data_IF_387238115520
#
_entry.id   IF_387238115520
#
_cell.length_a   1.000
_cell.length_b   1.000
_cell.length_c   1.000
_cell.angle_alpha   90.00
_cell.angle_beta   90.00
_cell.angle_gamma   90.00
#
_symmetry.space_group_name_H-M   'P 1'
#
loop_
_entity.id
_entity.type
_entity.pdbx_description
1 polymer ?
#
# COMPACT_ATOMS: atom_id res chain seq x y z
N UNK A 1 24.74 -33.07 59.27
CA UNK A 1 23.53 -32.18 58.17
C UNK A 1 24.47 -31.57 56.90
N UNK A 2 24.41 -31.97 55.76
CA UNK A 2 24.79 -31.49 54.46
C UNK A 2 23.35 -30.76 53.90
N UNK A 3 23.65 -29.82 53.20
CA UNK A 3 22.74 -28.54 52.73
C UNK A 3 23.24 -28.65 50.77
N UNK A 4 22.06 -28.82 50.44
CA UNK A 4 22.10 -29.35 48.98
C UNK A 4 21.63 -27.34 48.78
N UNK A 5 22.70 -26.99 47.55
CA UNK A 5 22.68 -25.52 46.74
C UNK A 5 22.03 -25.79 45.84
N UNK A 6 20.86 -25.19 45.67
CA UNK A 6 20.36 -25.72 44.17
C UNK A 6 20.77 -24.46 43.55
N UNK A 7 21.28 -24.57 42.40
CA UNK A 7 22.12 -24.15 41.49
C UNK A 7 20.57 -23.57 40.38
N UNK A 8 20.40 -22.38 40.58
CA UNK A 8 19.18 -21.77 39.52
C UNK A 8 19.82 -21.95 37.98
N UNK A 9 18.91 -22.53 37.10
CA UNK A 9 19.67 -22.61 35.32
C UNK A 9 19.30 -20.92 35.26
N UNK A 10 20.80 -20.76 34.69
CA UNK A 10 20.50 -19.40 33.64
C UNK A 10 19.49 -19.92 33.01
N UNK A 11 18.45 -19.02 32.58
CA UNK A 11 17.57 -18.50 31.38
C UNK A 11 18.48 -18.44 30.19
N UNK A 12 18.57 -18.99 29.31
CA UNK A 12 19.40 -18.98 27.54
C UNK A 12 18.45 -17.70 27.29
N UNK A 13 19.09 -16.28 27.59
CA UNK A 13 18.07 -15.46 26.70
C UNK A 13 18.31 -15.86 25.06
N UNK A 14 17.08 -16.18 24.03
CA UNK A 14 17.73 -16.58 22.62
C UNK A 14 16.69 -14.85 22.13
N UNK A 15 17.85 -14.31 21.47
CA UNK A 15 17.37 -13.43 20.77
C UNK A 15 16.60 -14.23 19.52
N UNK A 16 15.42 -13.56 19.37
CA UNK A 16 14.85 -13.72 17.83
C UNK A 16 14.65 -12.48 17.23
N UNK A 17 15.35 -12.14 16.44
CA UNK A 17 15.44 -11.27 15.21
C UNK A 17 14.03 -12.12 14.05
N UNK A 18 12.97 -10.69 14.40
CA UNK A 18 11.94 -10.68 13.58
C UNK A 18 12.23 -9.37 12.61
N UNK A 19 12.49 -9.88 11.18
CA UNK A 19 12.80 -9.10 9.86
C UNK A 19 11.02 -9.20 9.52
N UNK A 20 10.93 -7.53 9.46
CA UNK A 20 9.79 -7.02 8.74
C UNK A 20 9.37 -6.52 7.17
N UNK A 21 8.65 -6.76 6.43
CA UNK A 21 8.80 -6.88 5.16
C UNK A 21 7.49 -6.30 4.23
N UNK A 22 7.44 -6.04 3.67
CA UNK A 22 6.10 -5.23 2.70
C UNK A 22 5.15 -6.23 2.73
N UNK A 23 5.32 -7.81 2.40
CA UNK A 23 4.68 -8.67 2.78
C UNK A 23 3.62 -8.85 4.78
N UNK A 24 4.15 -8.29 5.10
CA UNK A 24 3.58 -7.99 6.25
C UNK A 24 2.71 -6.72 6.84
N UNK A 25 2.79 -5.81 5.58
CA UNK A 25 1.92 -4.69 5.40
C UNK A 25 0.45 -5.00 5.67
N UNK A 26 -0.20 -4.66 6.62
CA UNK A 26 -2.01 -5.20 6.56
C UNK A 26 -2.61 -5.22 5.42
N UNK A 27 -2.68 -4.02 4.53
CA UNK A 27 -3.31 -4.16 3.31
C UNK A 27 -2.93 -5.33 2.52
N UNK A 28 -1.70 -5.81 2.80
CA UNK A 28 -0.95 -6.70 1.69
C UNK A 28 -1.41 -8.46 2.29
N UNK A 29 -1.67 -8.22 3.29
CA UNK A 29 -1.59 -9.77 4.35
C UNK A 29 -3.38 -9.49 4.58
N UNK A 30 -4.54 -8.53 4.29
CA UNK A 30 -5.83 -8.62 3.94
C UNK A 30 -5.80 -9.20 2.49
N UNK A 31 -5.46 -8.72 1.52
CA UNK A 31 -5.25 -8.86 -0.05
C UNK A 31 -5.11 -10.11 -0.41
N UNK A 32 -4.09 -10.74 0.22
CA UNK A 32 -3.98 -12.13 -0.18
C UNK A 32 -4.66 -12.73 0.47
N UNK A 33 -5.12 -12.64 1.70
CA UNK A 33 -6.40 -13.69 2.36
C UNK A 33 -7.69 -13.43 1.72
N UNK A 34 -7.99 -12.41 1.15
CA UNK A 34 -9.75 -12.25 0.48
C UNK A 34 -9.35 -12.80 -0.82
N UNK A 35 -8.10 -12.87 -1.58
CA UNK A 35 -7.71 -13.69 -2.62
C UNK A 35 -7.86 -15.48 -2.77
N UNK A 36 -7.47 -15.47 -1.86
CA UNK A 36 -7.30 -17.31 -1.07
C UNK A 36 -8.79 -17.72 -0.87
N UNK A 37 -9.43 -17.00 -0.47
CA UNK A 37 -11.29 -16.60 -0.12
C UNK A 37 -11.95 -16.77 -1.45
N UNK A 38 -11.35 -16.32 -2.61
CA UNK A 38 -12.32 -16.10 -3.93
C UNK A 38 -12.68 -15.05 -4.44
N UNK A 39 -12.67 -13.97 -2.95
CA UNK A 39 -13.12 -12.57 -3.06
C UNK A 39 -12.35 -11.55 -3.58
N UNK A 40 -11.74 -11.68 -4.84
CA UNK A 40 -10.59 -10.76 -5.61
C UNK A 40 -11.25 -9.67 -5.99
N UNK A 41 -12.51 -9.02 -6.06
CA UNK A 41 -13.01 -8.00 -6.29
C UNK A 41 -12.83 -6.87 -4.83
N UNK A 42 -13.29 -7.76 -3.63
CA UNK A 42 -12.74 -7.34 -2.12
C UNK A 42 -11.25 -6.99 -1.99
N UNK A 43 -10.28 -7.73 -2.79
CA UNK A 43 -9.22 -7.37 -2.54
C UNK A 43 -8.96 -5.86 -2.97
N UNK A 44 -9.17 -5.96 -4.65
CA UNK A 44 -8.85 -4.78 -5.59
C UNK A 44 -9.88 -3.58 -5.00
N UNK A 45 -10.46 -3.34 -4.22
CA UNK A 45 -11.15 -2.00 -4.15
C UNK A 45 -11.06 -1.67 -2.11
N UNK A 46 -10.83 -3.23 -1.66
CA UNK A 46 -9.97 -2.33 -0.45
C UNK A 46 -8.42 -2.54 -0.42
N UNK A 47 -8.38 -2.69 -1.10
CA UNK A 47 -6.37 -2.78 -1.69
C UNK A 47 -6.04 -1.32 -1.64
N UNK A 48 -7.02 -0.84 -3.08
CA UNK A 48 -6.90 0.44 -3.12
C UNK A 48 -7.55 1.47 -2.18
N UNK A 49 -8.36 1.06 -1.69
CA UNK A 49 -8.58 2.47 -0.49
C UNK A 49 -7.68 1.99 0.71
N UNK A 50 -7.21 1.25 0.62
CA UNK A 50 -5.44 1.27 1.87
C UNK A 50 -4.75 2.06 1.19
N UNK A 51 -4.18 1.45 0.16
CA UNK A 51 -2.77 1.98 -0.80
C UNK A 51 -2.75 3.51 -0.49
N UNK A 52 -4.01 4.17 -1.14
CA UNK A 52 -4.68 5.63 -1.33
C UNK A 52 -4.57 6.28 0.35
N UNK A 53 -5.48 5.81 1.38
CA UNK A 53 -5.27 6.12 2.59
C UNK A 53 -3.55 6.08 3.67
N UNK A 54 -2.87 5.28 2.92
CA UNK A 54 -1.57 5.17 3.29
C UNK A 54 -0.89 6.19 3.00
N UNK A 55 -0.53 6.52 1.66
CA UNK A 55 -0.08 7.31 0.81
C UNK A 55 -0.37 8.98 1.17
N UNK A 56 -1.85 8.99 1.63
CA UNK A 56 -2.35 10.28 2.04
C UNK A 56 -2.06 10.87 3.50
N UNK A 57 -1.91 9.77 3.90
CA UNK A 57 -1.28 9.61 5.95
C UNK A 57 0.34 9.75 5.59
N UNK A 58 1.05 9.18 4.45
CA UNK A 58 3.07 9.13 4.80
C UNK A 58 3.35 10.15 4.13
N UNK A 59 2.70 10.44 3.15
CA UNK A 59 3.02 11.99 2.27
C UNK A 59 2.51 13.39 2.78
N UNK A 60 1.27 13.40 3.83
CA UNK A 60 0.96 14.30 4.40
C UNK A 60 -0.14 15.09 3.28
N UNK A 61 -0.62 14.42 2.49
CA UNK A 61 -1.58 15.11 1.46
C UNK A 61 -2.57 15.74 2.36
N UNK A 62 -3.22 16.59 2.14
CA UNK A 62 -4.31 17.16 2.79
C UNK A 62 -5.62 16.70 1.72
N UNK A 63 -5.96 15.93 2.68
CA UNK A 63 -7.52 15.44 1.55
C UNK A 63 -8.64 16.77 1.50
N UNK A 64 -8.97 17.03 0.06
CA UNK A 64 -9.89 17.70 -0.01
C UNK A 64 -11.25 16.88 0.28
N UNK A 65 -12.06 16.84 1.38
CA UNK A 65 -12.80 15.54 1.66
C UNK A 65 -14.30 15.48 0.74
N UNK A 66 -14.36 15.85 -0.44
CA UNK A 66 -15.59 16.17 -1.16
C UNK A 66 -15.74 15.90 -2.60
N UNK A 67 -14.09 15.14 -2.97
CA UNK A 67 -14.60 14.69 -4.27
C UNK A 67 -14.06 13.30 -4.52
N UNK A 68 -14.64 12.86 -5.64
CA UNK A 68 -14.77 11.53 -6.19
C UNK A 68 -13.30 11.14 -6.45
N UNK A 69 -13.11 9.90 -6.83
CA UNK A 69 -11.54 8.87 -6.82
C UNK A 69 -10.96 10.02 -7.87
N UNK A 70 -11.34 9.93 -9.07
CA UNK A 70 -10.94 10.50 -10.45
C UNK A 70 -10.65 11.97 -9.98
N UNK A 71 -11.44 12.81 -9.60
CA UNK A 71 -11.05 14.31 -9.21
C UNK A 71 -10.09 14.65 -8.11
N UNK A 72 -10.23 13.09 -7.04
CA UNK A 72 -8.61 13.07 -5.91
C UNK A 72 -7.81 12.71 -6.96
N UNK A 73 -7.11 11.84 -8.11
CA UNK A 73 -6.45 11.29 -9.11
C UNK A 73 -5.93 12.51 -9.32
N UNK A 74 -6.59 13.71 -10.52
CA UNK A 74 -7.05 14.83 -11.28
C UNK A 74 -6.48 15.91 -9.82
N UNK A 75 -6.68 15.97 -9.28
CA UNK A 75 -6.46 17.47 -8.41
C UNK A 75 -4.49 16.78 -7.82
N UNK A 76 -4.59 15.72 -7.07
CA UNK A 76 -3.45 15.35 -6.90
C UNK A 76 -2.44 15.36 -7.97
N UNK A 77 -2.22 14.56 -8.88
CA UNK A 77 -1.57 15.01 -10.23
C UNK A 77 -0.93 16.34 -10.62
N UNK A 78 -2.28 17.27 -10.13
CA UNK A 78 -1.75 18.61 -10.87
C UNK A 78 -0.91 18.85 -9.76
N UNK A 79 -0.95 18.99 -8.23
CA UNK A 79 -0.88 19.51 -7.07
C UNK A 79 1.17 18.57 -6.99
N UNK A 80 0.92 17.57 -8.11
CA UNK A 80 2.78 16.95 -8.37
C UNK A 80 3.47 17.70 -9.54
N UNK A 81 2.66 18.68 -10.09
CA UNK A 81 3.06 19.10 -11.53
C UNK A 81 2.63 18.93 -12.72
N UNK A 82 1.72 17.50 -12.73
CA UNK A 82 1.61 17.10 -13.74
C UNK A 82 0.40 17.68 -14.23
N UNK A 83 0.57 18.33 -15.45
CA UNK A 83 -0.46 19.07 -16.05
C UNK A 83 -1.38 18.41 -17.00
N UNK A 84 -2.84 18.54 -16.72
CA UNK A 84 -3.63 17.35 -16.93
C UNK A 84 -4.96 18.17 -18.04
N UNK A 85 -5.39 17.78 -18.77
CA UNK A 85 -6.44 18.73 -19.30
C UNK A 85 -8.12 18.48 -18.52
N UNK A 86 -9.24 19.24 -18.51
CA UNK A 86 -10.13 18.98 -17.40
C UNK A 86 -10.54 17.88 -17.47
N UNK A 87 -11.17 17.21 -19.18
CA UNK A 87 -11.43 16.09 -19.56
C UNK A 87 -11.11 14.98 -18.71
N UNK A 88 -9.91 14.91 -18.24
CA UNK A 88 -9.19 13.53 -17.49
C UNK A 88 -10.04 13.55 -16.52
N UNK A 89 -10.49 14.16 -15.70
CA UNK A 89 -12.06 13.42 -14.90
C UNK A 89 -12.75 12.61 -15.60
N UNK A 90 -12.87 12.85 -16.56
CA UNK A 90 -14.28 11.77 -17.44
C UNK A 90 -13.50 11.03 -18.12
N UNK A 91 -11.84 11.24 -19.01
CA UNK A 91 -12.00 10.33 -19.84
C UNK A 91 -10.39 9.82 -19.00
N UNK A 92 -10.25 8.16 -18.51
CA UNK A 92 -8.72 7.99 -17.95
C UNK A 92 -7.82 7.73 -19.24
N UNK A 93 -7.94 7.67 -20.17
CA UNK A 93 -7.07 7.74 -21.25
C UNK A 93 -5.83 9.23 -21.05
N UNK A 94 -6.69 10.45 -20.69
CA UNK A 94 -5.66 11.33 -20.55
C UNK A 94 -4.62 11.38 -19.74
N UNK A 95 -5.08 10.01 -18.47
CA UNK A 95 -4.12 10.11 -17.41
C UNK A 95 -3.27 8.97 -17.57
N UNK A 96 -3.34 8.01 -18.53
CA UNK A 96 -2.54 7.04 -18.92
C UNK A 96 -1.59 7.36 -19.70
N UNK A 97 -2.10 7.96 -20.89
CA UNK A 97 -0.91 8.57 -21.80
C UNK A 97 -0.02 9.65 -20.40
N UNK A 98 -0.90 10.65 -19.99
CA UNK A 98 0.66 12.05 -19.40
C UNK A 98 1.13 11.11 -18.67
N UNK A 99 1.21 9.69 -17.46
CA UNK A 99 1.60 9.39 -16.39
C UNK A 99 2.78 7.80 -17.18
N UNK A 100 2.06 7.28 -18.37
CA UNK A 100 3.10 6.65 -19.14
C UNK A 100 4.64 6.92 -19.28
N UNK A 101 4.68 8.34 -19.91
CA UNK A 101 6.17 9.01 -20.14
C UNK A 101 6.65 9.59 -18.73
N UNK A 102 6.53 8.90 -17.57
CA UNK A 102 7.19 9.31 -16.66
C UNK A 102 7.87 8.06 -16.24
N UNK A 103 9.56 9.20 -16.45
CA UNK A 103 10.41 7.72 -15.75
C UNK A 103 10.43 7.34 -14.20
N UNK A 104 10.03 6.12 -13.63
CA UNK A 104 9.66 6.02 -12.19
C UNK A 104 11.32 6.27 -11.76
N UNK A 105 11.67 5.81 -12.18
CA UNK A 105 13.13 5.45 -11.54
C UNK A 105 14.19 6.39 -10.85
N UNK A 106 13.51 7.82 -11.79
CA UNK A 106 14.33 9.14 -11.50
C UNK A 106 13.15 10.02 -10.47
N UNK A 107 12.29 9.98 -10.91
CA UNK A 107 11.15 10.67 -9.79
C UNK A 107 11.34 10.53 -8.43
N UNK A 108 11.09 11.44 -8.19
CA UNK A 108 10.54 11.44 -6.54
C UNK A 108 10.00 10.34 -6.03
N UNK A 109 9.96 10.22 -4.75
CA UNK A 109 9.34 8.65 -4.16
C UNK A 109 7.91 8.78 -3.53
N UNK A 110 7.16 9.71 -3.73
CA UNK A 110 5.96 10.65 -4.04
C UNK A 110 5.22 10.64 -4.94
N UNK A 111 6.08 10.78 -6.27
CA UNK A 111 5.45 10.55 -7.82
C UNK A 111 5.20 9.68 -8.03
N UNK A 112 6.50 8.81 -7.98
CA UNK A 112 6.27 7.17 -8.31
C UNK A 112 5.16 6.23 -7.69
N UNK A 113 5.45 6.46 -6.10
CA UNK A 113 4.12 6.11 -5.52
C UNK A 113 3.30 6.35 -6.24
N UNK A 114 2.37 7.63 -6.16
CA UNK A 114 0.76 7.97 -6.67
C UNK A 114 0.92 7.39 -8.08
N UNK A 115 1.66 7.72 -9.10
CA UNK A 115 1.48 7.53 -10.44
C UNK A 115 0.89 5.68 -10.52
N UNK A 116 2.06 4.68 -9.65
CA UNK A 116 1.53 3.11 -9.31
C UNK A 116 0.00 3.13 -8.62
N UNK A 117 -0.62 3.99 -7.75
CA UNK A 117 -1.85 3.68 -7.30
C UNK A 117 -2.94 4.18 -8.51
N UNK A 118 -2.65 5.02 -9.47
CA UNK A 118 -3.20 5.43 -10.59
C UNK A 118 -3.49 4.29 -11.59
N UNK A 119 -2.47 3.53 -11.81
CA UNK A 119 -2.21 2.65 -12.99
C UNK A 119 -3.19 1.89 -12.17
N UNK A 120 -3.04 0.97 -10.64
CA UNK A 120 -3.89 0.08 -10.32
C UNK A 120 -5.30 0.57 -10.11
N UNK A 121 -5.70 1.98 -10.31
CA UNK A 121 -7.17 1.86 -10.01
C UNK A 121 -7.68 2.35 -11.23
N UNK A 122 -7.41 2.79 -12.51
CA UNK A 122 -7.75 2.44 -13.72
C UNK A 122 -7.66 0.96 -14.23
N UNK A 123 -6.93 0.11 -13.82
CA UNK A 123 -6.40 -1.15 -14.77
C UNK A 123 -7.50 -2.08 -13.68
N UNK A 124 -7.81 -2.06 -12.46
CA UNK A 124 -8.13 -2.92 -11.50
C UNK A 124 -9.63 -2.15 -10.48
N UNK A 125 -9.13 -0.90 -10.15
CA UNK A 125 -10.18 -0.65 -9.30
C UNK A 125 -11.71 -0.40 -10.35
N UNK A 126 -11.80 0.44 -11.22
CA UNK A 126 -12.48 0.27 -11.87
C UNK A 126 -13.64 -0.60 -12.18
N UNK A 127 -12.86 -1.33 -12.98
CA UNK A 127 -13.67 -2.88 -13.31
C UNK A 127 -13.68 -3.38 -12.21
N UNK A 128 -13.55 -3.29 -11.02
CA UNK A 128 -13.79 -4.15 -9.61
C UNK A 128 -15.08 -3.71 -8.99
N UNK A 129 -14.93 -2.07 -9.38
CA UNK A 129 -16.25 -1.34 -8.29
C UNK A 129 -17.33 -1.39 -9.54
N UNK A 130 -16.99 -0.51 -10.72
CA UNK A 130 -18.38 0.04 -11.48
C UNK A 130 -18.80 -1.59 -12.56
N UNK A 131 -17.82 -2.73 -13.13
CA UNK A 131 -18.05 -4.10 -13.82
C UNK A 131 -19.24 -5.02 -12.76
N UNK A 132 -19.76 -5.85 -12.95
CA UNK A 132 -20.66 -7.11 -13.09
C UNK A 132 -19.49 -8.41 -13.14
N UNK A 133 -18.86 -8.02 -14.15
CA UNK A 133 -17.64 -9.05 -14.74
C UNK A 133 -16.97 -9.53 -13.80
N UNK A 134 -16.49 -10.98 -13.93
CA UNK A 134 -15.97 -11.50 -12.88
C UNK A 134 -13.99 -11.44 -13.01
N UNK A 135 -13.42 -10.78 -11.74
CA UNK A 135 -12.56 -10.87 -12.49
C UNK A 135 -11.43 -11.80 -11.63
N UNK A 136 -10.63 -12.71 -12.45
CA UNK A 136 -9.32 -13.47 -12.04
C UNK A 136 -8.25 -13.05 -11.67
N UNK A 137 -7.57 -13.30 -10.35
CA UNK A 137 -5.80 -12.70 -10.23
C UNK A 137 -5.31 -13.88 -10.46
N UNK A 138 -4.42 -13.44 -11.12
CA UNK A 138 -3.03 -14.28 -11.74
C UNK A 138 -2.10 -13.51 -11.11
N UNK A 139 -2.27 -13.85 -9.83
CA UNK A 139 -0.94 -13.19 -8.58
C UNK A 139 -0.55 -12.32 -8.69
N UNK A 140 -1.41 -10.93 -9.58
CA UNK A 140 -0.72 -10.37 -10.25
C UNK A 140 -1.24 -8.91 -9.62
N UNK A 141 -2.41 -8.76 -8.28
CA UNK A 141 -3.44 -7.94 -7.82
C UNK A 141 -1.96 -7.69 -6.42
N UNK A 142 -1.58 -8.76 -6.46
CA UNK A 142 -0.99 -8.96 -4.67
C UNK A 142 0.63 -7.83 -4.87
N UNK A 143 1.53 -8.51 -5.68
CA UNK A 143 2.28 -7.69 -6.54
C UNK A 143 2.56 -6.78 -6.87
N UNK A 144 1.09 -5.82 -7.26
CA UNK A 144 1.04 -4.56 -7.49
C UNK A 144 0.80 -3.89 -6.76
N UNK A 145 0.33 -4.07 -5.53
CA UNK A 145 -0.07 -3.72 -4.19
C UNK A 145 1.27 -3.59 -3.44
N UNK A 146 1.76 -4.54 -3.55
CA UNK A 146 3.26 -4.72 -3.03
C UNK A 146 4.38 -3.85 -3.60
N UNK A 147 4.08 -3.59 -4.86
CA UNK A 147 5.19 -2.41 -5.76
C UNK A 147 4.80 -1.10 -5.65
N UNK A 148 3.65 -0.52 -5.00
CA UNK A 148 3.08 0.66 -4.25
C UNK A 148 4.04 0.95 -2.84
N UNK A 149 3.91 0.26 -2.26
CA UNK A 149 4.40 0.08 -0.66
C UNK A 149 6.10 0.18 -0.69
N UNK A 150 6.79 -0.56 -2.21
CA UNK A 150 8.05 -0.07 -2.12
C UNK A 150 8.40 1.37 -1.84
N UNK A 151 7.88 2.52 -2.17
CA UNK A 151 7.99 3.75 -2.49
C UNK A 151 7.52 4.52 -1.10
N UNK A 152 7.23 3.45 0.25
CA UNK A 152 7.04 4.13 1.34
C UNK A 152 8.24 3.15 2.38
N UNK A 153 8.32 3.95 3.80
CA UNK A 153 8.41 3.23 4.67
C UNK A 153 7.75 2.95 5.10
N UNK A 154 7.59 1.37 5.25
CA UNK A 154 6.59 0.40 5.88
C UNK A 154 6.57 0.57 7.36
N UNK A 155 8.17 0.99 8.00
CA UNK A 155 8.34 0.50 9.41
C UNK A 155 8.03 1.87 9.89
N UNK A 156 7.67 3.25 9.50
CA UNK A 156 7.30 4.55 9.84
C UNK A 156 6.00 4.25 9.74
N UNK A 157 5.19 3.77 9.02
CA UNK A 157 3.69 3.92 8.69
C UNK A 157 2.60 2.44 9.64
N UNK A 158 3.60 1.14 10.18
CA UNK A 158 2.57 0.18 10.71
C UNK A 158 3.80 -0.30 11.75
N UNK A 159 4.90 -0.10 12.18
CA UNK A 159 5.67 -0.23 13.17
C UNK A 159 6.66 0.37 13.69
N UNK A 160 6.38 1.80 13.76
CA UNK A 160 6.37 3.20 14.77
C UNK A 160 6.41 2.82 16.13
N UNK A 161 7.06 2.10 16.80
CA UNK A 161 6.84 1.71 18.15
C UNK A 161 7.26 0.46 18.72
N UNK A 162 7.67 -0.86 18.07
CA UNK A 162 7.54 -1.86 17.84
C UNK A 162 9.39 -2.05 18.75
N UNK A 163 10.39 -1.24 18.63
CA UNK A 163 11.02 -1.58 19.14
C UNK A 163 11.98 -1.49 20.33
N UNK A 164 10.63 -1.21 21.07
CA UNK A 164 10.72 -1.20 23.21
C UNK A 164 10.07 -1.85 24.21
N UNK A 165 9.56 -3.08 23.42
CA UNK A 165 8.71 -3.90 24.40
C UNK A 165 9.81 -5.04 24.87
N UNK A 166 10.57 -5.35 25.02
CA UNK A 166 12.07 -6.07 25.78
C UNK A 166 11.56 -5.72 27.22
N UNK A 167 10.24 -6.17 27.92
CA UNK A 167 9.93 -5.78 29.45
C UNK A 167 11.38 -6.64 29.95
N UNK A 168 12.18 -5.83 30.24
CA UNK A 168 13.10 -5.55 31.63
C UNK A 168 13.05 -6.93 33.04
#
# INVERSE_FOLDING_TARGET
MFSFGRKKQKEEVKTVIKVKTVGDVPAIVSARKSITEGKVKDAIISGYSNVKNDYVRYFGIQSTSQAGERSFIVSTLKGLGIDLPEEAVVDGKFIIDRISDIDLTSSEPKVACFVKIVEFYLKYYEKAKYSDSAIEDNGEIVDRLTGIYNYMDITKLYFSGDDGSVNT
#
